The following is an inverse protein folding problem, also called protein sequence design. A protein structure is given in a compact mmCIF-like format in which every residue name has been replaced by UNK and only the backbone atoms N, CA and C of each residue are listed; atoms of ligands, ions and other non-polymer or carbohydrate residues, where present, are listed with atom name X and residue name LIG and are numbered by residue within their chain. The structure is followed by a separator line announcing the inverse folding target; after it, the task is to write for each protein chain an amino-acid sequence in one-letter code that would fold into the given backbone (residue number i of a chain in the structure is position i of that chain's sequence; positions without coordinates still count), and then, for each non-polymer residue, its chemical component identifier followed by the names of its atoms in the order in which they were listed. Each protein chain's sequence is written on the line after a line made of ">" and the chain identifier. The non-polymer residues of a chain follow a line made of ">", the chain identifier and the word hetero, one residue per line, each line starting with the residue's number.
data_IF_028285572682
#
_entry.id   IF_028285572682
#
_cell.length_a   1.000
_cell.length_b   1.000
_cell.length_c   1.000
_cell.angle_alpha   90.00
_cell.angle_beta   90.00
_cell.angle_gamma   90.00
#
_symmetry.space_group_name_H-M   'P 1'
#
loop_
_entity.id
_entity.type
_entity.pdbx_description
1 polymer ?
#
# COMPACT_ATOMS: atom_id res chain seq x y z
N UNK A 1 -5.57 8.15 27.02
CA UNK A 1 -6.24 7.94 26.29
C UNK A 1 -7.17 8.92 25.02
N UNK A 2 -6.44 10.34 24.86
CA UNK A 2 -6.86 11.10 23.85
C UNK A 2 -7.62 10.39 22.65
N UNK A 3 -8.47 10.58 22.19
CA UNK A 3 -9.46 10.39 21.04
C UNK A 3 -8.79 11.34 19.67
N UNK A 4 -8.29 11.24 19.15
CA UNK A 4 -8.28 12.23 17.62
C UNK A 4 -9.76 12.38 17.20
N UNK A 5 -10.30 13.47 17.56
CA UNK A 5 -11.52 13.69 16.99
C UNK A 5 -11.44 14.32 15.51
N UNK A 6 -11.66 13.58 14.39
CA UNK A 6 -11.10 13.96 13.39
C UNK A 6 -12.35 14.41 12.79
N UNK A 7 -12.61 15.77 12.29
CA UNK A 7 -14.32 16.35 12.12
C UNK A 7 -14.27 16.05 10.05
N UNK A 8 -15.02 15.64 9.66
CA UNK A 8 -14.97 15.29 8.40
C UNK A 8 -15.58 16.53 7.67
N UNK A 9 -15.91 17.54 8.37
CA UNK A 9 -15.91 19.36 7.57
C UNK A 9 -14.78 19.65 7.12
N UNK A 10 -13.18 19.10 7.51
CA UNK A 10 -12.22 19.83 7.33
C UNK A 10 -11.93 19.05 5.50
N UNK A 11 -12.75 18.36 5.31
CA UNK A 11 -12.16 17.45 4.24
C UNK A 11 -12.44 18.21 2.96
N UNK A 12 -13.35 19.24 2.41
CA UNK A 12 -14.06 19.70 1.49
C UNK A 12 -13.55 21.72 2.22
N UNK A 13 -13.04 21.89 1.45
CA UNK A 13 -12.43 23.51 1.04
C UNK A 13 -13.96 24.20 0.96
N UNK A 14 -14.04 25.41 1.68
CA UNK A 14 -15.06 26.28 1.62
C UNK A 14 -15.26 27.00 0.09
N UNK A 15 -15.65 26.97 -0.26
CA UNK A 15 -15.43 27.36 -2.15
C UNK A 15 -15.82 28.96 -1.75
N UNK A 16 -14.74 29.86 -1.56
CA UNK A 16 -14.51 30.80 -1.88
C UNK A 16 -13.65 31.76 -1.63
N UNK A 17 -12.69 31.76 -3.10
CA UNK A 17 -11.94 32.46 -3.54
C UNK A 17 -11.49 32.30 -4.80
N UNK A 18 -12.02 33.16 -5.78
CA UNK A 18 -12.10 32.92 -7.18
C UNK A 18 -10.47 33.75 -7.68
N UNK A 19 -9.38 32.60 -7.65
CA UNK A 19 -8.38 33.54 -8.17
C UNK A 19 -7.78 32.53 -9.49
N UNK A 20 -7.46 32.66 -10.71
CA UNK A 20 -7.07 32.35 -11.82
C UNK A 20 -5.07 32.07 -11.65
N UNK A 21 -5.55 30.31 -11.54
CA UNK A 21 -3.84 30.95 -11.93
C UNK A 21 -3.86 29.12 -12.70
N UNK A 22 -3.31 28.90 -14.26
CA UNK A 22 -3.17 28.48 -14.79
C UNK A 22 -1.48 27.53 -15.10
N UNK A 23 -1.78 26.45 -14.96
CA UNK A 23 -0.55 25.40 -15.70
C UNK A 23 0.37 25.11 -13.97
N UNK A 24 -0.19 23.79 -14.07
CA UNK A 24 0.87 22.55 -14.13
C UNK A 24 2.11 22.75 -13.01
N UNK A 25 1.75 22.55 -11.70
CA UNK A 25 2.61 21.82 -10.94
C UNK A 25 2.17 20.37 -10.43
N UNK A 26 3.40 19.30 -11.22
CA UNK A 26 3.76 18.03 -11.05
C UNK A 26 3.47 18.58 -9.17
N UNK A 27 2.67 17.73 -8.65
CA UNK A 27 2.50 17.51 -6.84
C UNK A 27 3.20 16.47 -7.09
N UNK A 28 4.93 16.84 -6.56
CA UNK A 28 5.87 16.10 -6.21
C UNK A 28 5.24 14.70 -5.24
N UNK A 29 4.95 13.88 -5.47
CA UNK A 29 4.72 13.35 -4.43
C UNK A 29 5.74 13.22 -3.01
N UNK A 30 5.82 13.73 -2.09
CA UNK A 30 6.08 13.21 -0.76
C UNK A 30 5.82 12.15 0.05
N UNK A 31 7.10 11.23 -0.08
CA UNK A 31 6.89 10.22 0.52
C UNK A 31 7.71 10.06 2.01
N UNK A 32 7.17 9.37 2.90
CA UNK A 32 7.58 9.13 4.16
C UNK A 32 8.18 7.69 4.72
N UNK A 33 8.90 7.83 5.12
CA UNK A 33 9.34 6.20 5.28
C UNK A 33 9.31 5.72 6.85
N UNK A 34 8.57 4.51 7.53
CA UNK A 34 8.26 4.29 8.72
C UNK A 34 8.39 3.14 8.88
N UNK A 35 9.14 2.53 10.20
CA UNK A 35 8.85 0.95 10.73
C UNK A 35 8.25 0.99 11.02
N UNK A 36 7.19 -0.22 11.11
CA UNK A 36 5.93 -0.74 11.17
C UNK A 36 6.20 -2.45 11.92
N UNK A 37 6.00 -2.63 13.28
CA UNK A 37 6.26 -4.09 13.79
C UNK A 37 5.32 -4.75 13.73
N UNK A 38 5.45 -5.83 12.70
CA UNK A 38 4.44 -7.10 12.43
C UNK A 38 5.17 -8.23 13.61
N UNK A 39 4.12 -9.62 13.24
CA UNK A 39 3.94 -10.25 14.27
C UNK A 39 5.66 -11.17 14.07
N UNK A 40 6.91 -10.68 15.13
CA UNK A 40 8.29 -11.52 14.87
C UNK A 40 9.23 -10.62 13.49
N UNK A 41 8.12 -9.48 13.19
CA UNK A 41 9.53 -8.82 12.29
C UNK A 41 9.22 -7.37 12.08
N UNK A 42 10.31 -6.50 11.84
CA UNK A 42 10.04 -4.88 12.09
C UNK A 42 10.26 -4.78 9.80
N UNK A 43 9.50 -3.80 9.71
CA UNK A 43 9.48 -3.67 8.10
C UNK A 43 9.84 -2.16 7.89
N UNK A 44 10.38 -1.91 6.91
CA UNK A 44 10.49 -0.73 7.35
C UNK A 44 10.04 0.17 5.35
N UNK A 45 8.52 0.42 5.66
CA UNK A 45 7.60 0.93 4.77
C UNK A 45 8.00 2.09 4.26
N UNK A 46 7.80 2.87 3.14
CA UNK A 46 7.56 4.04 2.49
C UNK A 46 6.35 4.48 1.75
N UNK A 47 5.57 5.33 3.06
CA UNK A 47 4.37 5.69 2.62
C UNK A 47 4.19 7.21 1.70
N UNK A 48 3.06 7.11 0.73
CA UNK A 48 2.56 8.41 0.20
C UNK A 48 2.35 9.22 1.37
N UNK A 49 2.89 10.46 1.17
CA UNK A 49 2.04 11.28 2.36
C UNK A 49 1.14 12.05 2.15
N UNK A 50 0.68 11.68 0.63
CA UNK A 50 -0.45 12.27 0.20
C UNK A 50 -0.53 11.20 -1.38
N UNK A 51 -1.74 10.75 -1.87
CA UNK A 51 -1.76 9.75 -2.68
C UNK A 51 -3.55 9.92 -3.26
N UNK A 52 -3.55 10.42 -4.41
CA UNK A 52 -5.36 10.77 -4.66
C UNK A 52 -6.45 9.65 -4.58
N UNK A 53 -5.75 8.32 -4.61
CA UNK A 53 -6.89 6.86 -4.25
C UNK A 53 -6.62 6.65 -3.00
N UNK A 54 -6.44 6.79 -2.08
CA UNK A 54 -6.07 6.61 -0.84
C UNK A 54 -4.98 5.56 -0.22
N UNK A 55 -4.38 4.91 -1.49
CA UNK A 55 -2.97 4.13 -1.45
C UNK A 55 -1.59 4.40 -0.57
N UNK A 56 -2.15 5.51 -0.07
CA UNK A 56 -1.20 6.03 0.99
C UNK A 56 -0.50 5.47 1.85
N UNK A 57 -1.43 4.86 2.94
CA UNK A 57 -1.03 4.69 4.56
C UNK A 57 -1.00 3.49 4.48
N UNK A 58 -0.39 2.86 5.34
CA UNK A 58 -0.62 1.84 6.03
C UNK A 58 -1.98 1.74 7.11
N UNK A 59 -2.74 0.75 6.53
CA UNK A 59 -3.94 0.53 7.23
C UNK A 59 -3.82 -0.15 8.55
N UNK A 60 -4.54 0.07 9.52
CA UNK A 60 -4.46 -0.61 10.79
C UNK A 60 -5.19 -2.25 9.92
N UNK A 61 -5.89 -2.16 9.31
CA UNK A 61 -6.35 -3.48 8.93
C UNK A 61 -5.60 -4.60 8.49
N UNK A 62 -4.43 -4.16 7.83
CA UNK A 62 -3.31 -4.92 7.44
C UNK A 62 -2.68 -5.79 8.83
N UNK A 63 -2.25 -5.42 10.13
CA UNK A 63 -1.90 -5.39 11.11
C UNK A 63 -2.91 -6.89 11.40
N UNK A 64 -3.79 -6.36 11.81
CA UNK A 64 -4.84 -7.32 12.61
C UNK A 64 -5.19 -8.50 12.00
N UNK A 65 -4.54 -8.58 10.27
CA UNK A 65 -4.82 -9.41 9.08
C UNK A 65 -3.64 -10.24 9.41
N UNK A 66 -2.49 -9.69 9.56
CA UNK A 66 -1.57 -10.37 9.60
C UNK A 66 -1.39 -11.05 11.26
N UNK A 67 -2.04 -10.18 12.39
CA UNK A 67 -1.65 -11.37 13.62
C UNK A 67 -2.57 -12.24 13.49
N UNK A 68 -3.65 -12.33 12.72
CA UNK A 68 -4.81 -13.26 12.49
C UNK A 68 -4.19 -14.53 11.47
N UNK A 69 -3.13 -13.89 10.71
CA UNK A 69 -3.03 -15.37 9.75
C UNK A 69 -1.30 -15.67 10.70
N UNK A 70 -0.71 -14.75 11.31
CA UNK A 70 -0.08 -15.20 11.93
C UNK A 70 0.23 -16.54 13.26
N UNK A 71 -1.57 -16.44 13.85
CA UNK A 71 -2.00 -17.37 14.32
C UNK A 71 -2.39 -19.01 13.86
N UNK A 72 -2.37 -19.16 12.48
CA UNK A 72 -2.81 -20.18 11.93
C UNK A 72 -1.83 -20.54 10.55
N UNK A 73 -0.68 -21.00 10.46
CA UNK A 73 -0.06 -21.03 9.22
C UNK A 73 -0.27 -22.33 8.60
N UNK A 74 -1.40 -22.95 8.71
CA UNK A 74 -1.85 -24.06 7.96
C UNK A 74 -2.75 -23.18 6.96
N UNK A 75 -3.56 -21.81 7.07
CA UNK A 75 -3.76 -21.32 6.03
C UNK A 75 -3.06 -20.59 4.85
N UNK A 76 -1.57 -20.73 5.22
CA UNK A 76 -0.88 -20.07 4.01
C UNK A 76 0.33 -21.26 3.51
N UNK A 77 0.44 -22.33 4.45
CA UNK A 77 1.42 -23.61 3.73
C UNK A 77 1.02 -24.09 2.43
N UNK A 78 1.94 -23.96 1.47
CA UNK A 78 2.19 -24.69 0.16
C UNK A 78 0.63 -23.64 -0.64
N UNK A 79 0.23 -22.58 -0.18
CA UNK A 79 -0.54 -21.75 -1.34
C UNK A 79 0.17 -21.01 -2.12
N UNK A 80 -0.61 -20.56 -3.31
CA UNK A 80 -0.26 -19.28 -4.18
C UNK A 80 -1.44 -18.28 -3.36
N UNK A 81 -0.97 -17.18 -3.37
CA UNK A 81 -1.60 -16.01 -2.57
C UNK A 81 -1.89 -14.51 -3.69
N UNK A 82 -2.66 -14.13 -4.31
CA UNK A 82 -3.23 -12.76 -4.77
C UNK A 82 -3.39 -12.24 -3.16
N UNK A 83 -2.43 -10.66 -3.24
CA UNK A 83 -3.29 -10.04 -2.55
C UNK A 83 -3.93 -8.81 -3.23
N UNK A 84 -4.99 -8.36 -3.29
CA UNK A 84 -6.11 -7.41 -4.07
C UNK A 84 -5.60 -6.23 -3.00
N UNK A 85 -5.59 -5.01 -3.54
CA UNK A 85 -5.64 -3.49 -2.85
C UNK A 85 -4.15 -4.14 -1.57
N UNK A 86 -3.24 -4.06 -2.44
CA UNK A 86 -2.00 -4.15 -1.92
C UNK A 86 -1.34 -2.88 -1.29
N UNK A 87 -2.03 -1.48 -1.87
CA UNK A 87 -1.34 -0.28 -1.40
C UNK A 87 0.22 -0.50 -0.81
N UNK A 88 1.02 -0.34 -0.06
CA UNK A 88 2.69 -0.36 0.21
C UNK A 88 3.09 -1.40 0.01
N UNK A 89 2.34 -2.64 0.17
CA UNK A 89 2.45 -3.86 0.22
C UNK A 89 3.07 -4.84 0.72
N UNK A 90 3.14 -4.03 1.96
CA UNK A 90 3.37 -4.12 3.41
C UNK A 90 2.73 -5.54 4.19
N UNK A 91 1.95 -6.07 3.95
CA UNK A 91 1.07 -7.71 4.33
C UNK A 91 1.71 -8.52 3.13
N UNK A 92 2.14 -8.22 1.88
CA UNK A 92 2.71 -9.24 1.15
C UNK A 92 3.76 -9.36 1.26
N UNK A 93 4.98 -8.76 2.02
CA UNK A 93 6.03 -8.27 2.20
C UNK A 93 6.19 -9.22 3.15
N UNK A 94 5.21 -8.74 3.96
CA UNK A 94 5.44 -9.57 5.84
C UNK A 94 5.14 -11.46 5.51
N UNK A 95 4.23 -11.64 4.70
CA UNK A 95 4.17 -13.30 3.93
C UNK A 95 5.18 -13.75 3.74
N UNK A 96 5.71 -13.29 2.98
CA UNK A 96 6.72 -13.34 1.91
C UNK A 96 7.76 -14.03 2.97
N UNK A 97 8.55 -12.42 3.40
CA UNK A 97 9.85 -12.89 4.58
C UNK A 97 9.40 -13.93 5.85
N UNK A 98 8.70 -14.15 6.20
CA UNK A 98 7.89 -14.37 7.72
C UNK A 98 7.74 -15.96 6.80
N UNK A 99 6.84 -16.23 5.79
CA UNK A 99 6.17 -17.67 5.64
C UNK A 99 6.97 -18.26 4.16
N UNK A 100 7.87 -17.28 3.64
CA UNK A 100 7.75 -17.50 2.23
C UNK A 100 7.30 -18.01 1.15
N UNK A 101 6.05 -17.42 1.61
CA UNK A 101 4.96 -17.47 0.36
C UNK A 101 4.82 -17.27 -0.92
N UNK A 102 4.40 -17.97 -1.55
CA UNK A 102 4.10 -17.39 -3.22
C UNK A 102 3.00 -16.67 -2.99
N UNK A 103 3.12 -15.25 -3.08
CA UNK A 103 2.45 -14.11 -3.33
C UNK A 103 2.39 -13.10 -4.45
N UNK A 104 1.17 -12.94 -4.99
CA UNK A 104 1.00 -11.71 -6.20
C UNK A 104 0.63 -10.79 -5.29
N UNK A 105 0.98 -9.29 -5.79
CA UNK A 105 0.39 -8.26 -5.53
C UNK A 105 -0.38 -7.88 -6.59
N UNK A 106 -1.46 -6.75 -6.47
CA UNK A 106 -2.18 -6.12 -7.51
C UNK A 106 -3.17 -4.81 -6.59
N UNK A 107 -3.20 -3.69 -7.14
CA UNK A 107 -3.92 -2.82 -7.01
C UNK A 107 -4.48 -2.03 -8.01
N UNK A 108 -4.99 -1.04 -8.09
CA UNK A 108 -5.63 0.29 -9.09
C UNK A 108 -4.01 0.02 -9.86
N UNK A 109 -4.57 0.53 -11.39
CA UNK A 109 -3.73 0.21 -11.89
C UNK A 109 -3.16 1.77 -12.46
N UNK A 110 -2.11 2.28 -11.26
CA UNK A 110 -0.98 3.16 -10.81
C UNK A 110 0.46 2.50 -10.74
N UNK A 111 1.29 3.14 -11.96
CA UNK A 111 2.56 3.00 -11.96
C UNK A 111 3.82 3.01 -10.68
N UNK A 112 3.08 4.53 -9.54
CA UNK A 112 3.79 4.47 -8.34
C UNK A 112 3.38 3.56 -7.60
N UNK A 113 1.97 3.08 -7.27
CA UNK A 113 2.08 1.96 -6.44
C UNK A 113 2.85 0.67 -6.77
N UNK A 114 2.86 0.30 -8.24
CA UNK A 114 3.65 -1.12 -8.57
C UNK A 114 5.44 -0.39 -8.20
N UNK A 115 5.98 1.01 -8.46
CA UNK A 115 7.10 1.15 -8.08
C UNK A 115 7.49 1.50 -6.66
N UNK A 116 6.45 2.09 -6.01
CA UNK A 116 6.33 1.81 -4.44
C UNK A 116 6.35 0.45 -3.63
N UNK A 117 5.83 -0.39 -4.01
CA UNK A 117 6.01 -2.20 -3.77
C UNK A 117 6.90 -2.78 -3.95
N UNK A 118 7.86 -2.35 -5.04
CA UNK A 118 9.01 -2.70 -5.81
C UNK A 118 10.29 -2.19 -4.81
N UNK A 119 9.71 -0.91 -4.53
CA UNK A 119 10.85 -0.02 -3.31
C UNK A 119 11.24 -0.75 -2.41
N UNK A 120 9.79 -0.81 -1.46
CA UNK A 120 9.52 -1.90 0.07
C UNK A 120 9.74 -3.23 -0.23
N UNK A 121 9.56 -3.54 -1.16
CA UNK A 121 10.17 -4.89 -0.97
C UNK A 121 11.58 -5.21 -1.26
N UNK A 122 12.69 -4.19 -1.67
CA UNK A 122 14.05 -3.92 -2.06
C UNK A 122 14.61 -3.37 -0.53
N UNK A 123 13.54 -2.72 0.42
CA UNK A 123 13.94 -2.34 1.31
C UNK A 123 14.05 -2.97 2.32
N UNK A 124 12.90 -4.22 2.23
CA UNK A 124 12.99 -5.42 3.15
C UNK A 124 13.49 -6.40 2.94
N UNK A 125 14.59 -6.51 1.71
CA UNK A 125 15.40 -7.88 1.52
C UNK A 125 14.76 -8.82 1.08
N UNK A 126 13.54 -8.30 0.19
CA UNK A 126 12.65 -9.19 -0.79
C UNK A 126 13.55 -9.22 -2.36
N UNK A 127 14.21 -10.00 -2.54
CA UNK A 127 15.04 -9.79 -4.04
C UNK A 127 14.54 -11.65 -4.36
N UNK A 128 13.72 -11.95 -6.10
CA UNK A 128 13.87 -10.57 -7.09
C UNK A 128 12.31 -9.87 -5.93
N UNK A 129 11.84 -8.69 -6.34
CA UNK A 129 10.58 -8.19 -5.95
C UNK A 129 9.17 -9.04 -6.31
N UNK A 130 8.12 -8.76 -5.35
CA UNK A 130 7.27 -9.89 -5.47
C UNK A 130 6.50 -8.99 -7.38
N UNK A 131 5.57 -10.25 -7.61
CA UNK A 131 4.93 -9.71 -8.63
C UNK A 131 4.08 -8.92 -8.60
N UNK A 132 3.60 -8.35 -9.52
CA UNK A 132 2.68 -7.32 -9.28
C UNK A 132 2.09 -7.40 -10.78
N UNK A 133 0.58 -7.21 -10.68
CA UNK A 133 -0.33 -7.67 -12.06
C UNK A 133 -1.16 -6.02 -12.21
N UNK A 134 -0.76 -4.94 -13.18
CA UNK A 134 -1.36 -4.09 -13.15
C UNK A 134 -3.18 -4.71 -14.18
N UNK A 135 -4.31 -4.13 -13.71
CA UNK A 135 -5.41 -4.05 -14.23
C UNK A 135 -5.17 -3.25 -15.97
N UNK A 136 -5.02 -4.18 -16.80
CA UNK A 136 -5.02 -4.08 -18.18
C UNK A 136 -6.36 -3.93 -18.57
N UNK A 137 -7.02 -2.92 -19.03
CA UNK A 137 -8.30 -2.54 -19.61
C UNK A 137 -7.90 -3.14 -20.90
N UNK A 138 -8.71 -4.27 -21.01
CA UNK A 138 -9.12 -5.38 -21.89
C UNK A 138 -9.80 -4.42 -22.90
N UNK A 139 -9.12 -3.30 -23.82
CA UNK A 139 -9.58 -3.04 -24.75
C UNK A 139 -10.40 -3.73 -25.79
N UNK A 140 -11.89 -4.23 -25.52
CA UNK A 140 -12.85 -5.28 -26.62
C UNK A 140 -12.56 -4.50 -27.61
N UNK A 141 -12.07 -5.17 -28.93
CA UNK A 141 -11.87 -4.39 -30.18
C UNK A 141 -13.38 -4.61 -30.36
N UNK A 142 -13.54 -2.80 -30.80
CA UNK A 142 -14.92 -2.71 -31.74
C UNK A 142 -15.41 -3.14 -32.61
#
# INVERSE_FOLDING_TARGET
>A
MDIALFSPSSLFPDDDDTSSHDETTETQQSYVERKHEFPGVELLIREFSFHQLNANLLWPGTFAFAEFLAQDRSLLEGRRCIELGSGTGALAIYLRKSYCLDITTSDYDDQEIEENIAHNCKANGITPVLPHIRREFFSMPT
#
